data_IF_417510844645
#
_entry.id   IF_417510844645
#
_cell.length_a   1.000
_cell.length_b   1.000
_cell.length_c   1.000
_cell.angle_alpha   90.00
_cell.angle_beta   90.00
_cell.angle_gamma   90.00
#
_symmetry.space_group_name_H-M   'P 1'
#
loop_
_entity.id
_entity.type
_entity.pdbx_description
1 polymer ?
#
# COMPACT_ATOMS: atom_id res chain seq x y z
N UNK A 1 -8.99 -26.24 14.18
CA UNK A 1 -7.37 -25.90 14.57
C UNK A 1 -8.21 -25.28 16.37
N UNK A 2 -8.37 -24.24 16.05
CA UNK A 2 -8.13 -23.59 17.00
C UNK A 2 -9.97 -23.93 18.10
N UNK A 3 -10.47 -24.42 17.41
CA UNK A 3 -11.59 -25.20 18.60
C UNK A 3 -10.87 -26.69 18.98
N UNK A 4 -9.75 -27.53 18.45
CA UNK A 4 -8.81 -28.27 18.64
C UNK A 4 -8.50 -27.98 20.35
N UNK A 5 -7.67 -26.45 19.88
CA UNK A 5 -6.47 -25.72 21.03
C UNK A 5 -7.95 -26.08 22.49
N UNK A 6 -9.05 -25.14 22.02
CA UNK A 6 -9.39 -24.88 22.89
C UNK A 6 -10.35 -25.88 23.96
N UNK A 7 -10.47 -27.19 23.00
CA UNK A 7 -10.90 -28.51 24.05
C UNK A 7 -9.91 -29.18 24.73
N UNK A 8 -8.67 -28.78 24.19
CA UNK A 8 -7.58 -29.52 24.57
C UNK A 8 -6.85 -28.22 26.17
N UNK A 9 -7.51 -27.24 26.46
CA UNK A 9 -7.32 -26.31 27.17
C UNK A 9 -5.63 -25.52 27.02
N UNK A 10 -5.29 -25.48 25.93
CA UNK A 10 -3.45 -25.35 25.31
C UNK A 10 -4.37 -23.42 25.73
N UNK A 11 -5.40 -22.57 26.14
CA UNK A 11 -5.56 -21.67 26.31
C UNK A 11 -6.15 -21.56 27.95
N UNK A 12 -5.65 -22.76 28.59
CA UNK A 12 -6.17 -22.65 30.31
C UNK A 12 -5.50 -21.49 31.57
N UNK A 13 -4.20 -21.88 30.76
CA UNK A 13 -2.84 -20.66 31.39
C UNK A 13 -2.43 -19.28 30.99
N UNK A 14 -3.64 -18.75 30.12
CA UNK A 14 -3.38 -17.53 29.55
C UNK A 14 -4.60 -16.54 30.83
N UNK A 15 -3.72 -15.40 31.27
CA UNK A 15 -4.42 -14.89 32.24
C UNK A 15 -4.65 -13.47 31.67
N UNK A 16 -3.95 -12.79 30.38
CA UNK A 16 -4.11 -12.00 29.69
C UNK A 16 -4.83 -11.78 28.08
N UNK A 17 -5.49 -10.90 28.09
CA UNK A 17 -6.40 -10.93 26.65
C UNK A 17 -5.90 -10.26 25.73
N UNK A 18 -4.29 -9.61 25.97
CA UNK A 18 -3.48 -9.43 24.90
C UNK A 18 -2.47 -10.51 24.43
N UNK A 19 -2.35 -11.21 25.89
CA UNK A 19 -1.96 -13.23 25.63
C UNK A 19 -2.37 -14.01 24.78
N UNK A 20 -3.97 -13.94 25.00
CA UNK A 20 -4.69 -14.77 24.16
C UNK A 20 -4.78 -14.31 22.84
N UNK A 21 -4.79 -13.21 22.60
CA UNK A 21 -5.10 -12.27 21.06
C UNK A 21 -3.48 -13.14 20.53
N UNK A 22 -2.85 -12.51 20.95
CA UNK A 22 -1.10 -13.24 19.84
C UNK A 22 -1.52 -14.60 20.08
N UNK A 23 -1.44 -15.37 21.01
CA UNK A 23 -1.69 -17.19 20.77
C UNK A 23 -2.85 -17.60 19.93
N UNK A 24 -3.93 -16.60 19.79
CA UNK A 24 -4.90 -17.26 18.69
C UNK A 24 -4.08 -16.57 17.26
N UNK A 25 -3.63 -15.77 17.27
CA UNK A 25 -2.86 -14.97 15.76
C UNK A 25 -1.89 -15.85 15.25
N UNK A 26 -0.84 -16.03 16.38
CA UNK A 26 0.25 -17.30 15.65
C UNK A 26 -0.35 -18.39 15.14
N UNK A 27 -1.69 -19.38 16.19
CA UNK A 27 -2.04 -20.28 15.47
C UNK A 27 -2.82 -19.70 13.99
N UNK A 28 -3.58 -19.03 14.32
CA UNK A 28 -4.11 -18.64 12.59
C UNK A 28 -3.12 -18.36 11.40
N UNK A 29 -1.60 -18.05 11.62
CA UNK A 29 -0.82 -17.65 11.16
C UNK A 29 -0.05 -18.80 10.46
N UNK A 30 0.23 -19.89 11.79
CA UNK A 30 0.98 -20.82 11.32
C UNK A 30 -0.48 -21.67 10.53
N UNK A 31 -1.49 -21.63 10.60
CA UNK A 31 -2.28 -22.64 9.57
C UNK A 31 -2.18 -22.16 8.00
N UNK A 32 -2.60 -20.72 8.20
CA UNK A 32 -2.79 -19.83 6.90
C UNK A 32 -1.65 -19.88 5.76
N UNK A 33 -0.39 -19.82 6.59
CA UNK A 33 0.99 -19.12 6.16
C UNK A 33 0.89 -18.03 5.57
N UNK A 34 0.32 -16.70 6.63
CA UNK A 34 -0.29 -15.47 6.30
C UNK A 34 -0.28 -14.37 7.22
N UNK A 35 1.00 -13.87 7.41
CA UNK A 35 1.59 -13.54 8.39
C UNK A 35 0.71 -11.87 8.23
N UNK A 36 -0.18 -11.77 7.46
CA UNK A 36 -0.99 -10.47 7.52
C UNK A 36 -2.26 -10.57 8.69
N UNK A 37 -2.53 -11.84 8.86
CA UNK A 37 -3.53 -12.37 10.34
C UNK A 37 -2.86 -11.82 11.77
N UNK A 38 -3.88 -10.93 12.17
CA UNK A 38 -3.77 -10.57 13.17
C UNK A 38 -4.41 -10.02 14.08
N UNK A 39 -4.81 -11.07 15.54
CA UNK A 39 -5.47 -10.76 16.12
C UNK A 39 -4.84 -9.88 17.18
N UNK A 40 -5.85 -8.65 17.65
CA UNK A 40 -5.88 -7.37 18.30
C UNK A 40 -7.26 -7.43 19.90
N UNK A 41 -6.09 -7.36 21.13
CA UNK A 41 -7.28 -6.92 22.00
C UNK A 41 -7.59 -5.06 22.24
N UNK A 42 -8.42 -5.07 22.57
CA UNK A 42 -9.05 -3.65 22.49
C UNK A 42 -9.97 -3.60 24.14
N UNK A 43 -8.73 -2.71 25.08
CA UNK A 43 -9.50 -2.85 26.33
C UNK A 43 -10.71 -2.29 26.55
N UNK A 44 -11.34 -1.05 25.73
CA UNK A 44 -12.72 -0.71 25.61
C UNK A 44 -13.70 -1.17 24.30
N UNK A 45 -14.79 -1.57 24.26
CA UNK A 45 -15.64 -1.91 23.51
C UNK A 45 -15.55 -0.49 22.31
N UNK A 46 -15.35 -1.61 20.88
CA UNK A 46 -14.90 -1.31 19.43
C UNK A 46 -16.78 -0.11 19.61
N UNK A 47 -16.97 1.10 19.77
CA UNK A 47 -18.29 1.52 19.67
C UNK A 47 -19.28 0.93 18.05
N UNK A 48 -20.41 0.77 18.75
CA UNK A 48 -21.74 0.31 17.41
C UNK A 48 -21.41 1.57 16.48
N UNK A 49 -20.78 2.21 15.50
CA UNK A 49 -20.78 3.10 14.97
C UNK A 49 -21.48 2.89 13.92
N UNK A 50 -22.03 4.16 13.49
CA UNK A 50 -23.10 3.87 12.35
C UNK A 50 -21.59 3.80 10.71
N UNK A 51 -21.73 2.96 10.56
CA UNK A 51 -21.36 2.56 9.12
C UNK A 51 -20.84 4.13 7.89
N UNK A 52 -21.46 4.47 7.87
CA UNK A 52 -21.61 5.71 6.90
C UNK A 52 -20.89 6.97 7.56
N UNK A 53 -21.22 6.94 8.64
CA UNK A 53 -19.99 7.94 9.89
C UNK A 53 -18.73 7.81 9.92
N UNK A 54 -18.54 6.92 10.27
CA UNK A 54 -17.16 5.91 9.98
C UNK A 54 -16.53 5.63 8.78
N UNK A 55 -17.10 5.20 7.81
CA UNK A 55 -16.81 5.48 6.31
C UNK A 55 -16.02 7.60 6.08
N UNK A 56 -16.96 8.20 6.23
CA UNK A 56 -16.66 9.59 6.20
C UNK A 56 -15.75 9.90 6.96
N UNK A 57 -15.61 9.56 8.42
CA UNK A 57 -14.40 10.29 9.15
C UNK A 57 -13.12 9.12 9.06
N UNK A 58 -13.53 8.21 8.15
CA UNK A 58 -11.67 7.19 7.80
C UNK A 58 -11.41 7.82 6.27
N UNK A 59 -12.37 8.66 5.50
CA UNK A 59 -12.07 9.35 4.24
C UNK A 59 -11.17 10.57 4.66
N UNK A 60 -12.22 11.32 5.34
CA UNK A 60 -10.90 12.69 6.08
C UNK A 60 -9.88 12.54 7.04
N UNK A 61 -9.73 11.43 7.59
CA UNK A 61 -8.66 10.96 8.24
C UNK A 61 -7.70 10.72 6.87
N UNK A 62 -7.67 9.80 6.18
CA UNK A 62 -7.14 9.59 5.35
C UNK A 62 -6.18 10.70 4.34
N UNK A 63 -7.07 11.50 3.88
CA UNK A 63 -7.14 12.65 3.35
C UNK A 63 -6.42 13.56 3.78
N UNK A 64 -6.17 13.94 5.27
CA UNK A 64 -5.49 14.55 5.93
C UNK A 64 -3.58 14.02 6.10
N UNK A 65 -3.99 12.59 6.38
CA UNK A 65 -2.69 12.12 6.50
C UNK A 65 -1.90 11.73 4.77
N UNK A 66 -2.64 11.43 3.71
CA UNK A 66 -2.02 12.13 2.75
C UNK A 66 -1.25 13.18 2.28
N UNK A 67 -2.26 14.55 2.72
CA UNK A 67 -1.54 15.31 2.27
C UNK A 67 -0.47 15.59 2.79
N UNK A 68 -0.04 15.01 4.56
CA UNK A 68 1.12 15.31 5.99
C UNK A 68 1.96 14.36 5.29
N UNK A 69 1.82 13.46 4.48
CA UNK A 69 2.64 12.57 3.63
C UNK A 69 2.89 12.69 2.28
N UNK A 70 2.62 13.79 1.54
CA UNK A 70 2.80 14.37 0.75
C UNK A 70 2.77 13.64 0.05
N UNK A 71 1.26 12.83 0.08
CA UNK A 71 0.91 11.48 -0.57
C UNK A 71 2.24 10.25 -0.83
N UNK A 72 2.68 10.07 -0.42
CA UNK A 72 3.69 9.19 -0.60
C UNK A 72 5.27 9.83 -0.63
N UNK A 73 5.25 10.66 -1.14
CA UNK A 73 6.26 11.43 -2.02
C UNK A 73 7.41 11.96 -0.61
N UNK A 74 8.73 11.60 0.02
CA UNK A 74 9.08 11.67 0.98
C UNK A 74 10.42 12.75 0.29
N UNK A 75 11.06 12.30 -0.62
CA UNK A 75 12.32 13.17 -1.38
C UNK A 75 12.20 12.77 -3.23
N UNK A 76 12.06 14.49 -3.85
CA UNK A 76 12.80 14.03 -5.13
C UNK A 76 14.10 14.83 -4.97
N UNK A 77 14.93 14.08 -5.89
CA UNK A 77 16.52 14.97 -5.53
C UNK A 77 17.07 14.43 -6.79
N UNK A 78 18.19 15.59 -7.94
CA UNK A 78 18.93 14.87 -8.76
C UNK A 78 20.43 14.73 -8.19
N UNK A 79 20.95 13.38 -7.65
CA UNK A 79 21.96 13.22 -7.68
C UNK A 79 23.20 13.27 -8.07
N UNK A 80 24.62 13.28 -8.02
CA UNK A 80 25.68 13.50 -8.69
C UNK A 80 25.65 12.52 -9.92
N UNK A 81 26.28 12.50 -10.98
CA UNK A 81 26.34 11.74 -12.32
C UNK A 81 24.54 11.90 -13.06
N UNK A 82 24.00 12.94 -12.58
CA UNK A 82 22.93 13.25 -13.52
C UNK A 82 22.25 11.85 -13.31
N UNK A 83 21.54 11.05 -11.79
CA UNK A 83 20.99 10.76 -11.45
C UNK A 83 19.50 10.96 -11.32
N UNK A 84 18.72 10.85 -11.24
CA UNK A 84 17.02 10.93 -10.79
C UNK A 84 17.13 10.01 -9.55
N UNK A 85 16.60 10.61 -8.71
CA UNK A 85 16.29 9.50 -7.04
C UNK A 85 14.86 10.26 -6.67
N UNK A 86 14.05 9.13 -6.67
CA UNK A 86 12.50 9.58 -5.88
C UNK A 86 12.19 8.55 -4.50
N UNK A 87 12.13 8.84 -3.34
CA UNK A 87 11.52 8.36 -1.98
C UNK A 87 10.76 8.10 -1.53
N UNK A 88 9.86 7.05 -2.35
CA UNK A 88 8.54 6.68 -2.19
C UNK A 88 7.89 5.76 -0.45
N UNK A 89 7.63 6.60 0.07
CA UNK A 89 7.30 5.84 1.65
C UNK A 89 5.59 5.32 1.57
N UNK A 90 5.27 5.61 0.34
CA UNK A 90 3.84 4.72 -0.24
C UNK A 90 3.49 5.15 -1.09
N UNK A 91 1.76 4.58 -1.81
CA UNK A 91 1.52 4.31 -2.87
C UNK A 91 -0.51 5.15 -2.32
N UNK A 92 -0.27 6.54 -2.20
CA UNK A 92 -1.57 7.17 -1.67
C UNK A 92 -2.67 6.93 -2.83
N UNK A 93 -4.10 6.30 -2.37
CA UNK A 93 -5.22 6.08 -2.94
C UNK A 93 -5.56 7.59 -3.11
N UNK A 94 -5.42 8.43 -3.95
CA UNK A 94 -5.62 10.10 -4.51
C UNK A 94 -5.45 10.42 -5.82
N UNK A 95 -6.03 9.60 -6.88
CA UNK A 95 -5.27 9.55 -7.82
C UNK A 95 -5.02 11.14 -8.69
N UNK A 96 -6.10 12.50 -8.85
CA UNK A 96 -5.59 13.61 -9.03
C UNK A 96 -4.74 13.50 -8.71
N UNK A 97 -3.82 14.10 -7.17
CA UNK A 97 -3.13 14.78 -6.47
C UNK A 97 -1.81 14.05 -6.48
N UNK A 98 -1.57 12.64 -6.67
CA UNK A 98 -0.65 11.79 -7.10
C UNK A 98 -0.55 11.56 -8.69
N UNK A 99 -1.21 11.88 -9.24
CA UNK A 99 -1.02 12.09 -10.41
C UNK A 99 0.13 13.39 -10.91
N UNK A 100 -0.26 14.28 -10.39
CA UNK A 100 0.04 15.61 -10.22
C UNK A 100 1.46 15.87 -9.55
N UNK A 101 2.05 14.99 -8.48
CA UNK A 101 3.37 15.39 -7.86
C UNK A 101 4.23 14.50 -8.51
N UNK A 102 3.19 13.23 -9.23
CA UNK A 102 4.35 12.17 -10.22
C UNK A 102 4.73 13.13 -11.48
N UNK A 103 3.89 13.83 -12.06
CA UNK A 103 4.10 14.74 -13.09
C UNK A 103 4.96 15.57 -13.05
N UNK A 104 5.01 16.53 -11.98
CA UNK A 104 6.19 17.25 -11.45
C UNK A 104 7.61 16.88 -10.93
N UNK A 105 7.36 15.52 -10.47
CA UNK A 105 8.72 15.00 -9.91
C UNK A 105 9.34 14.67 -11.76
N UNK A 106 8.53 13.44 -12.25
CA UNK A 106 8.69 13.45 -13.78
C UNK A 106 9.25 14.26 -14.58
N UNK A 107 8.97 15.59 -14.39
CA UNK A 107 9.12 17.02 -15.62
C UNK A 107 10.61 17.39 -15.01
N UNK A 108 10.97 17.34 -13.47
CA UNK A 108 12.23 17.65 -12.42
C UNK A 108 13.61 16.52 -13.25
N UNK A 109 12.60 15.29 -13.46
CA UNK A 109 14.12 14.07 -13.43
C UNK A 109 14.31 13.67 -15.00
N UNK A 110 13.41 14.19 -15.41
CA UNK A 110 13.03 13.75 -17.00
C UNK A 110 14.40 13.63 -18.09
N UNK A 111 15.58 14.60 -17.52
CA UNK A 111 16.37 14.59 -18.17
C UNK A 111 17.83 14.08 -17.74
N UNK A 112 17.57 13.20 -16.54
CA UNK A 112 18.47 12.39 -16.13
C UNK A 112 18.68 11.25 -16.55
N UNK A 113 20.05 10.92 -16.56
CA UNK A 113 20.68 9.83 -17.02
C UNK A 113 19.93 8.13 -16.97
N UNK A 114 20.02 8.02 -15.37
CA UNK A 114 19.11 7.11 -15.13
C UNK A 114 18.24 6.93 -13.71
N UNK A 115 17.43 6.21 -13.23
CA UNK A 115 16.68 6.61 -12.40
C UNK A 115 17.08 5.83 -11.25
N UNK A 116 16.35 6.17 -9.95
CA UNK A 116 16.74 5.19 -8.53
C UNK A 116 15.37 6.00 -7.79
N UNK A 117 14.39 4.61 -8.13
CA UNK A 117 12.92 4.62 -6.81
C UNK A 117 13.47 3.88 -5.37
N UNK A 118 13.46 4.48 -5.04
CA UNK A 118 13.76 4.07 -3.46
C UNK A 118 12.12 3.47 -2.72
N UNK A 119 11.97 2.56 -2.67
CA UNK A 119 11.07 1.51 -1.78
C UNK A 119 11.25 0.70 -0.56
N UNK A 120 12.73 0.81 -0.10
CA UNK A 120 12.88 0.62 1.03
C UNK A 120 12.17 0.96 2.39
N UNK A 121 11.22 2.35 2.08
CA UNK A 121 10.59 2.69 3.50
C UNK A 121 9.10 2.57 2.95
N UNK A 122 8.90 2.00 1.98
CA UNK A 122 7.57 2.16 1.14
C UNK A 122 6.66 0.70 1.85
N UNK A 123 5.62 1.46 2.60
CA UNK A 123 4.44 0.55 3.40
C UNK A 123 3.34 -0.10 2.05
N UNK A 124 3.51 0.31 0.82
CA UNK A 124 2.39 -0.60 -0.14
C UNK A 124 1.11 1.26 -0.27
N UNK A 125 0.39 0.22 -0.76
CA UNK A 125 -1.31 1.06 -1.05
C UNK A 125 -1.69 1.43 -2.25
N UNK A 126 -2.58 2.16 -3.24
CA UNK A 126 -3.32 1.34 -3.93
C UNK A 126 -2.63 0.82 -5.50
N UNK A 127 -2.84 -0.65 -5.76
CA UNK A 127 -2.36 -0.88 -6.80
C UNK A 127 -2.71 0.03 -8.07
N UNK A 128 -3.86 0.97 -8.23
CA UNK A 128 -4.02 1.88 -9.73
C UNK A 128 -2.79 2.80 -9.47
N UNK A 129 -2.48 3.89 -8.30
CA UNK A 129 -1.63 4.29 -7.95
C UNK A 129 -0.12 3.77 -8.56
N UNK A 130 -0.04 2.64 -8.37
CA UNK A 130 1.18 1.59 -8.80
C UNK A 130 0.91 1.71 -10.30
N UNK A 131 -0.04 1.45 -11.10
CA UNK A 131 0.19 1.26 -12.32
C UNK A 131 0.38 2.97 -12.92
N UNK A 132 -0.16 3.61 -12.30
CA UNK A 132 -0.07 5.21 -12.64
C UNK A 132 1.67 5.47 -12.76
N UNK A 133 2.54 5.02 -11.77
CA UNK A 133 3.70 4.90 -11.71
C UNK A 133 4.56 4.49 -12.96
N UNK A 134 4.15 3.17 -12.66
CA UNK A 134 4.71 2.05 -13.65
C UNK A 134 4.45 2.78 -15.32
N UNK A 135 3.14 3.51 -15.81
CA UNK A 135 2.80 4.09 -16.90
C UNK A 135 4.08 4.93 -17.11
N UNK A 136 4.52 6.25 -16.10
CA UNK A 136 5.83 6.84 -16.66
C UNK A 136 7.03 6.00 -17.31
N UNK A 137 7.72 4.83 -17.17
CA UNK A 137 8.88 3.76 -17.52
C UNK A 137 8.32 3.07 -18.42
N UNK A 138 6.93 3.11 -19.38
CA UNK A 138 6.53 2.33 -20.01
C UNK A 138 5.83 3.06 -21.27
N UNK A 139 6.68 2.68 -22.33
CA UNK A 139 6.32 3.52 -23.96
C UNK A 139 5.22 3.23 -24.26
N UNK A 140 4.16 2.17 -24.11
CA UNK A 140 3.67 1.29 -24.59
C UNK A 140 2.52 1.00 -23.38
N UNK A 141 1.11 0.33 -23.96
CA UNK A 141 0.26 0.01 -22.43
C UNK A 141 0.68 -1.54 -22.42
N UNK A 142 1.38 -1.52 -21.13
CA UNK A 142 1.66 -3.10 -20.20
C UNK A 142 1.22 -3.52 -19.45
N UNK A 143 0.61 -4.78 -19.27
CA UNK A 143 0.28 -5.77 -18.29
C UNK A 143 1.64 -5.62 -17.27
N UNK A 144 0.73 -5.59 -16.12
CA UNK A 144 1.90 -5.04 -14.76
C UNK A 144 1.65 -7.01 -13.70
N UNK A 145 0.39 -6.91 -13.80
CA UNK A 145 -0.34 -8.13 -12.68
C UNK A 145 -1.70 -7.98 -12.73
N UNK A 146 -1.96 -9.66 -11.97
CA UNK A 146 -3.64 -9.68 -11.87
C UNK A 146 -3.48 -9.39 -10.48
N UNK A 147 -4.43 -9.30 -10.09
CA UNK A 147 -5.14 -8.93 -8.21
C UNK A 147 -6.41 -10.23 -8.19
N UNK A 148 -6.26 -10.92 -7.88
CA UNK A 148 -7.56 -12.06 -7.80
C UNK A 148 -8.24 -12.19 -6.16
N UNK A 149 -9.45 -11.55 -6.16
CA UNK A 149 -10.69 -11.21 -5.15
C UNK A 149 -11.23 -12.55 -4.37
N UNK A 150 -10.85 -13.32 -4.08
CA UNK A 150 -11.20 -14.36 -3.25
C UNK A 150 -13.07 -14.27 -2.92
N UNK A 151 -12.49 -13.27 -2.62
CA UNK A 151 -14.43 -13.30 -1.57
C UNK A 151 -15.48 -12.66 -3.21
N UNK A 152 -15.12 -12.38 -4.41
CA UNK A 152 -16.23 -11.82 -5.23
C UNK A 152 -15.66 -12.84 -6.69
N UNK A 153 -14.95 -13.59 -6.47
CA UNK A 153 -13.98 -14.37 -7.14
C UNK A 153 -13.98 -14.08 -8.72
N UNK A 154 -12.98 -13.17 -8.17
CA UNK A 154 -13.07 -12.09 -9.47
C UNK A 154 -11.38 -11.26 -9.57
N UNK A 155 -11.31 -11.75 -11.02
CA UNK A 155 -9.76 -11.07 -11.06
C UNK A 155 -9.82 -9.80 -12.00
N UNK A 156 -8.78 -8.95 -11.43
CA UNK A 156 -8.57 -7.68 -11.73
C UNK A 156 -7.17 -7.38 -12.76
N UNK A 157 -7.27 -7.02 -13.64
CA UNK A 157 -6.07 -7.10 -14.44
C UNK A 157 -5.36 -5.71 -14.04
N UNK A 158 -4.10 -5.58 -13.95
CA UNK A 158 -3.11 -4.17 -13.49
C UNK A 158 -2.67 -3.89 -14.57
N UNK A 159 -2.81 -2.67 -15.11
CA UNK A 159 -1.97 -2.46 -16.61
C UNK A 159 -1.61 -0.96 -16.49
N UNK A 160 -0.36 -0.47 -16.67
CA UNK A 160 0.14 0.54 -17.12
C UNK A 160 -1.21 1.89 -18.47
N UNK A 161 -1.27 2.97 -18.04
CA UNK A 161 -2.32 4.03 -19.10
C UNK A 161 -0.81 4.26 -20.01
N UNK A 162 -1.93 4.28 -21.47
CA UNK A 162 -1.10 4.87 -22.31
C UNK A 162 -0.41 6.35 -22.42
N UNK A 163 -1.31 7.21 -21.87
CA UNK A 163 -1.18 8.70 -21.67
C UNK A 163 -0.98 8.82 -20.26
N UNK A 164 -0.08 10.17 -19.80
CA UNK A 164 0.38 10.31 -18.15
C UNK A 164 0.54 11.79 -18.00
N UNK A 165 0.44 12.68 -16.99
CA UNK A 165 0.57 14.12 -17.32
C UNK A 165 2.23 14.02 -17.32
N UNK A 166 2.60 15.17 -18.17
CA UNK A 166 3.83 15.57 -18.01
C UNK A 166 4.71 14.34 -18.89
N UNK A 167 5.79 14.56 -18.91
CA UNK A 167 7.06 13.56 -19.73
C UNK A 167 7.62 12.19 -18.90
N UNK A 168 7.23 11.29 -19.97
CA UNK A 168 7.69 10.21 -19.33
C UNK A 168 8.84 9.93 -19.29
N UNK A 169 9.19 9.05 -18.64
CA UNK A 169 10.77 8.71 -18.53
C UNK A 169 11.33 7.85 -19.31
N UNK A 170 10.33 6.96 -19.84
CA UNK A 170 10.57 5.87 -21.16
C UNK A 170 11.56 4.69 -20.74
N UNK A 171 11.70 3.88 -21.83
CA UNK A 171 13.09 3.02 -22.00
C UNK A 171 14.25 3.25 -22.30
N UNK A 172 14.78 4.08 -21.05
CA UNK A 172 16.48 4.73 -21.15
C UNK A 172 17.25 3.79 -21.24
N UNK A 173 17.75 3.19 -22.91
CA UNK A 173 18.90 2.08 -22.74
C UNK A 173 20.07 2.98 -21.95
#
# INVERSE_FOLDING_TARGET
RLRVELKNGDYDHVTSANELADKIGESLQAETLDKHLEIRYFEEPIPASNPDEEVKSEKLRQQKENIRLNYGFHNVDRLPFNIGYIDLHGFADAPPQVAERMAAAMTLLSDTRAMIIDLRKNGGGSPDTVGLYASYFHDKRTHLNDIYMREENKTTEMWTTESVAGKKYGEKR
#
